data_IF_764572459058
#
_entry.id   IF_764572459058
#
_cell.length_a   1.000
_cell.length_b   1.000
_cell.length_c   1.000
_cell.angle_alpha   90.00
_cell.angle_beta   90.00
_cell.angle_gamma   90.00
#
_symmetry.space_group_name_H-M   'P 1'
#
loop_
_entity.id
_entity.type
_entity.pdbx_description
1 polymer ?
#
# COMPACT_ATOMS: atom_id res chain seq x y z
N UNK A 1 -10.27 -14.23 37.05
CA UNK A 1 -9.23 -15.52 36.10
C UNK A 1 -8.96 -14.05 34.90
N UNK A 2 -7.90 -13.18 34.61
CA UNK A 2 -7.35 -12.47 33.37
C UNK A 2 -7.21 -13.02 32.27
N UNK A 3 -8.49 -12.54 31.66
CA UNK A 3 -8.39 -13.17 30.02
C UNK A 3 -7.18 -12.17 29.45
N UNK A 4 -5.89 -13.22 28.56
CA UNK A 4 -4.73 -12.86 28.06
C UNK A 4 -5.40 -12.87 27.29
N UNK A 5 -6.09 -11.54 26.34
CA UNK A 5 -6.26 -11.79 25.06
C UNK A 5 -5.15 -11.43 24.25
N UNK A 6 -5.20 -12.71 23.36
CA UNK A 6 -4.06 -13.14 22.30
C UNK A 6 -4.03 -11.72 21.52
N UNK A 7 -3.07 -10.95 21.49
CA UNK A 7 -2.73 -9.50 20.63
C UNK A 7 -2.83 -10.25 19.06
N UNK A 8 -3.50 -9.54 18.57
CA UNK A 8 -4.02 -9.96 17.24
C UNK A 8 -2.79 -9.91 15.92
N UNK A 9 -2.44 -10.65 15.16
CA UNK A 9 -1.04 -10.39 14.39
C UNK A 9 -0.98 -8.99 14.01
N UNK A 10 -1.97 -8.29 13.60
CA UNK A 10 -2.17 -7.24 12.82
C UNK A 10 -1.60 -5.84 13.70
N UNK A 11 -2.07 -6.23 15.29
CA UNK A 11 -1.30 -5.12 16.20
C UNK A 11 -0.12 -5.22 16.51
N UNK A 12 0.70 -6.47 16.44
CA UNK A 12 1.87 -6.71 16.20
C UNK A 12 3.00 -5.89 15.54
N UNK A 13 2.11 -6.41 14.26
CA UNK A 13 2.66 -5.80 12.49
C UNK A 13 3.05 -4.17 13.26
N UNK A 14 1.28 -3.45 13.54
CA UNK A 14 1.61 -2.54 13.65
C UNK A 14 2.33 -1.87 14.65
N UNK A 15 2.61 -2.10 16.07
CA UNK A 15 3.44 -1.86 17.42
C UNK A 15 4.75 -1.70 16.57
N UNK A 16 5.60 -2.72 15.99
CA UNK A 16 6.66 -2.45 15.51
C UNK A 16 6.83 -1.94 14.08
N UNK A 17 6.24 -1.40 13.33
CA UNK A 17 6.09 -0.39 12.31
C UNK A 17 6.11 1.15 12.79
N UNK A 18 4.88 1.12 14.08
CA UNK A 18 4.61 2.41 14.76
C UNK A 18 6.23 3.15 15.41
N UNK A 19 7.07 1.75 16.00
CA UNK A 19 8.12 2.11 16.58
C UNK A 19 9.42 2.83 15.51
N UNK A 20 9.25 2.48 14.47
CA UNK A 20 10.13 2.65 13.53
C UNK A 20 9.90 3.97 12.60
N UNK A 21 8.70 4.29 13.32
CA UNK A 21 7.87 5.53 12.64
C UNK A 21 7.28 6.65 13.62
N UNK A 22 8.28 7.43 14.27
CA UNK A 22 8.13 8.53 15.67
C UNK A 22 8.05 9.63 15.42
N UNK A 23 8.96 9.86 14.66
CA UNK A 23 8.76 11.44 13.85
C UNK A 23 7.48 11.76 13.01
N UNK A 24 6.98 13.38 13.12
CA UNK A 24 5.81 13.26 12.57
C UNK A 24 6.12 14.02 11.44
N UNK A 25 6.97 14.65 11.12
CA UNK A 25 7.43 14.69 9.20
C UNK A 25 8.04 13.31 8.60
N UNK A 26 8.07 12.35 9.21
CA UNK A 26 8.41 10.99 8.40
C UNK A 26 6.93 10.88 8.52
N UNK A 27 5.93 10.52 9.42
CA UNK A 27 4.40 9.90 9.07
C UNK A 27 3.64 10.86 8.50
N UNK A 28 4.26 12.24 8.25
CA UNK A 28 3.30 12.97 6.97
C UNK A 28 3.66 12.44 5.65
N UNK A 29 4.99 12.39 6.21
CA UNK A 29 5.59 12.03 4.15
C UNK A 29 5.01 10.39 3.66
N UNK A 30 4.68 9.81 4.85
CA UNK A 30 4.35 8.04 5.03
C UNK A 30 2.71 8.16 4.44
N UNK A 31 2.22 9.22 4.56
CA UNK A 31 0.28 9.09 5.13
C UNK A 31 0.53 9.54 3.15
N UNK A 32 1.21 10.26 2.66
CA UNK A 32 0.92 10.58 0.93
C UNK A 32 1.80 9.60 0.47
N UNK A 33 3.23 9.28 0.65
CA UNK A 33 4.01 8.27 0.06
C UNK A 33 3.54 7.00 -0.60
N UNK A 34 3.10 6.65 0.84
CA UNK A 34 2.62 4.95 0.68
C UNK A 34 1.26 4.59 -0.45
N UNK A 35 0.45 5.11 -0.01
CA UNK A 35 -0.68 5.08 -0.95
C UNK A 35 -0.26 5.52 -2.38
N UNK A 36 0.44 6.59 -2.87
CA UNK A 36 1.24 7.01 -3.94
C UNK A 36 2.10 5.45 -4.79
N UNK A 37 3.11 5.07 -3.50
CA UNK A 37 3.99 3.88 -4.12
C UNK A 37 2.88 2.71 -4.44
N UNK A 38 1.79 2.33 -3.39
CA UNK A 38 1.08 1.47 -3.71
C UNK A 38 0.03 1.45 -5.13
N UNK A 39 -0.27 2.67 -5.40
CA UNK A 39 -0.83 2.80 -6.55
C UNK A 39 0.05 2.68 -7.95
N UNK A 40 1.29 3.19 -7.71
CA UNK A 40 1.90 3.23 -8.88
C UNK A 40 2.28 1.61 -8.91
N UNK A 41 2.97 1.00 -8.13
CA UNK A 41 3.09 -0.84 -8.21
C UNK A 41 1.62 -1.41 -8.82
N UNK A 42 0.61 -0.99 -8.43
CA UNK A 42 -0.76 -1.39 -9.40
C UNK A 42 -0.45 -0.88 -10.97
N UNK A 43 -0.48 0.19 -11.15
CA UNK A 43 -0.21 0.51 -12.65
C UNK A 43 1.11 0.23 -13.43
N UNK A 44 2.45 -0.18 -12.61
CA UNK A 44 3.30 -0.78 -13.16
C UNK A 44 3.12 -2.56 -13.52
N UNK A 45 2.71 -2.74 -12.45
CA UNK A 45 1.57 -4.18 -12.90
C UNK A 45 0.96 -4.70 -14.04
N UNK A 46 -0.08 -3.12 -13.98
CA UNK A 46 -1.00 -2.58 -14.86
C UNK A 46 -0.82 -2.68 -16.60
N UNK A 47 0.25 -2.02 -16.45
CA UNK A 47 1.39 -2.34 -18.19
C UNK A 47 2.20 -3.65 -18.48
N UNK A 48 2.03 -4.35 -17.46
CA UNK A 48 2.59 -5.76 -17.95
C UNK A 48 1.74 -6.37 -18.66
N UNK A 49 2.27 -7.41 -20.24
CA UNK A 49 1.42 -7.95 -21.38
C UNK A 49 0.84 -9.24 -20.58
N UNK A 50 -0.43 -8.99 -20.80
CA UNK A 50 -0.94 -10.38 -20.58
C UNK A 50 -0.29 -12.02 -21.26
N UNK A 51 0.16 -12.82 -20.61
CA UNK A 51 1.06 -14.14 -21.65
C UNK A 51 -0.24 -14.98 -21.89
N UNK A 52 -1.26 -15.08 -21.71
CA UNK A 52 -3.00 -15.64 -22.56
C UNK A 52 -3.40 -14.19 -23.43
N UNK A 53 -3.62 -14.52 -24.44
CA UNK A 53 -4.19 -13.30 -25.42
C UNK A 53 -6.04 -13.24 -24.71
N UNK A 54 -6.02 -14.01 -24.03
CA UNK A 54 -8.01 -13.76 -23.71
C UNK A 54 -7.69 -12.85 -23.18
N UNK A 55 -6.78 -12.61 -22.06
CA UNK A 55 -7.04 -11.21 -20.70
C UNK A 55 -6.23 -10.09 -21.63
N UNK A 56 -7.24 -9.11 -20.64
CA UNK A 56 -6.38 -7.56 -21.03
C UNK A 56 -5.59 -7.12 -20.38
N UNK A 57 -4.93 -5.91 -20.60
CA UNK A 57 -3.77 -5.35 -19.41
C UNK A 57 -4.29 -5.23 -18.13
N UNK A 58 -3.87 -5.17 -17.21
CA UNK A 58 -4.44 -5.12 -15.76
C UNK A 58 -4.71 -6.73 -14.82
N UNK A 59 -4.37 -7.44 -15.57
CA UNK A 59 -4.43 -9.22 -15.38
C UNK A 59 -3.27 -9.44 -14.00
N UNK A 60 -2.83 -9.01 -13.96
CA UNK A 60 -1.21 -8.62 -12.99
C UNK A 60 -1.59 -7.92 -11.75
N UNK A 61 -1.98 -6.79 -11.85
CA UNK A 61 -2.40 -6.17 -11.11
C UNK A 61 -3.35 -6.99 -10.68
N UNK A 62 -5.04 -7.29 -11.31
CA UNK A 62 -5.59 -7.57 -10.26
C UNK A 62 -5.30 -9.10 -9.55
N UNK A 63 -4.65 -9.70 -10.00
CA UNK A 63 -4.27 -11.07 -9.26
C UNK A 63 -3.02 -10.66 -7.86
N UNK A 64 -2.72 -9.43 -8.24
CA UNK A 64 -1.45 -9.05 -6.87
C UNK A 64 -2.20 -8.76 -5.96
N UNK A 65 -3.14 -7.05 -6.08
CA UNK A 65 -4.72 -6.84 -5.26
C UNK A 65 -4.88 -7.88 -4.74
N UNK A 66 -5.51 -8.68 -5.33
CA UNK A 66 -6.77 -10.25 -4.81
C UNK A 66 -5.79 -11.08 -3.96
N UNK A 67 -4.49 -11.18 -4.28
CA UNK A 67 -3.16 -11.85 -3.30
C UNK A 67 -3.29 -10.78 -2.19
N UNK A 68 -2.64 -9.55 -1.97
CA UNK A 68 -2.81 -8.32 -1.23
C UNK A 68 -3.96 -8.36 -0.31
N UNK A 69 -5.37 -8.46 -1.00
CA UNK A 69 -6.46 -8.55 -0.53
C UNK A 69 -6.71 -9.83 0.37
N UNK A 70 -6.29 -10.84 0.09
CA UNK A 70 -6.96 -11.86 1.21
C UNK A 70 -5.77 -12.13 2.58
N UNK A 71 -4.28 -11.13 1.99
CA UNK A 71 -3.68 -11.01 2.86
C UNK A 71 -4.27 -10.28 4.21
N UNK A 72 -4.90 -8.91 3.76
CA UNK A 72 -4.60 -7.95 4.33
C UNK A 72 -6.38 -8.35 5.26
N UNK A 73 -7.25 -9.06 4.60
CA UNK A 73 -8.44 -9.55 4.99
C UNK A 73 -8.04 -11.02 6.04
N UNK A 74 -7.35 -11.46 6.30
CA UNK A 74 -7.00 -12.01 7.41
C UNK A 74 -6.26 -11.30 8.36
N UNK A 75 -5.79 -10.38 8.39
CA UNK A 75 -5.43 -9.39 9.69
C UNK A 75 -6.20 -8.88 10.24
N UNK A 76 -7.58 -8.06 9.54
CA UNK A 76 -8.35 -7.57 9.40
C UNK A 76 -9.37 -7.10 8.63
N UNK A 77 -10.47 -7.88 9.33
CA UNK A 77 -12.20 -7.74 7.91
C UNK A 77 -12.37 -6.28 7.73
N UNK A 78 -12.06 -5.23 8.38
CA UNK A 78 -12.67 -4.34 8.55
C UNK A 78 -11.53 -3.04 7.73
N UNK A 79 -10.38 -3.66 7.66
CA UNK A 79 -9.17 -2.58 7.10
C UNK A 79 -9.16 -3.55 5.83
N UNK A 80 -9.50 -4.90 5.98
CA UNK A 80 -9.87 -5.90 4.83
C UNK A 80 -10.89 -4.98 3.06
N UNK A 81 -12.36 -4.29 3.88
CA UNK A 81 -13.09 -4.37 3.19
C UNK A 81 -12.17 -2.39 2.59
N UNK A 82 -11.56 -1.67 3.86
CA UNK A 82 -11.17 -0.90 3.15
C UNK A 82 -10.06 -0.59 2.44
N UNK A 83 -9.48 -1.81 2.26
CA UNK A 83 -8.09 -1.72 0.66
C UNK A 83 -8.53 -2.46 0.14
N UNK A 84 -9.51 -3.23 0.18
CA UNK A 84 -10.96 -3.55 -1.31
C UNK A 84 -10.99 -2.41 -2.05
N UNK A 85 -11.52 -1.39 -0.97
CA UNK A 85 -12.00 -0.13 -1.75
C UNK A 85 -10.60 0.34 -1.94
N UNK A 86 -9.50 0.53 -1.84
CA UNK A 86 -9.01 0.95 -2.27
C UNK A 86 -8.20 0.95 -3.55
N UNK A 87 -8.26 -0.83 -3.84
CA UNK A 87 -7.47 -1.17 -4.92
C UNK A 87 -8.35 -1.30 -6.14
N UNK A 88 -9.98 -0.88 -5.53
CA UNK A 88 -11.06 -0.88 -6.91
C UNK A 88 -10.73 0.37 -7.57
N UNK A 89 -10.71 1.42 -6.93
CA UNK A 89 -10.65 2.79 -7.14
C UNK A 89 -9.06 3.05 -7.90
N UNK A 90 -8.29 2.30 -7.42
CA UNK A 90 -6.91 2.16 -7.91
C UNK A 90 -6.43 1.29 -9.49
N UNK A 91 -7.54 0.49 -9.56
CA UNK A 91 -7.66 -0.39 -10.91
C UNK A 91 -8.50 0.69 -11.91
N UNK A 92 -9.79 1.38 -11.47
CA UNK A 92 -10.13 2.38 -12.16
C UNK A 92 -9.46 3.40 -12.60
N UNK A 93 -8.53 4.30 -11.59
CA UNK A 93 -7.45 4.79 -12.49
C UNK A 93 -6.91 4.21 -13.29
N UNK A 94 -6.56 3.15 -13.26
CA UNK A 94 -5.37 2.97 -14.55
C UNK A 94 -5.97 2.50 -15.59
N UNK A 95 -7.33 2.09 -15.71
CA UNK A 95 -8.06 1.78 -16.95
C UNK A 95 -8.58 3.31 -17.41
N UNK A 96 -8.82 4.41 -16.39
CA UNK A 96 -9.19 5.27 -17.05
C UNK A 96 -7.75 6.10 -17.77
N UNK A 97 -6.80 5.98 -16.66
CA UNK A 97 -5.62 6.41 -17.49
C UNK A 97 -5.18 5.87 -18.59
N UNK A 98 -4.84 4.38 -18.63
CA UNK A 98 -4.88 4.00 -20.29
C UNK A 98 -5.56 3.83 -21.05
N UNK A 99 -6.87 4.55 -21.45
CA UNK A 99 -7.88 4.60 -22.23
C UNK A 99 -7.42 6.58 -22.61
N UNK A 100 -6.97 7.32 -21.75
CA UNK A 100 -6.87 8.94 -21.86
C UNK A 100 -5.37 8.95 -22.61
N UNK A 101 -4.38 8.24 -21.77
CA UNK A 101 -2.96 8.68 -22.19
C UNK A 101 -1.94 7.59 -22.79
N UNK A 102 -2.46 6.20 -22.77
CA UNK A 102 -2.33 4.66 -23.62
C UNK A 102 -1.28 4.57 -22.49
N UNK A 103 -1.05 3.08 -22.52
CA UNK A 103 -0.41 2.07 -21.91
C UNK A 103 1.31 2.62 -21.44
N UNK A 104 2.14 2.93 -22.62
CA UNK A 104 3.06 3.92 -22.68
C UNK A 104 3.42 4.70 -21.82
N UNK A 105 2.11 5.58 -22.01
CA UNK A 105 2.74 6.85 -21.09
C UNK A 105 1.99 6.80 -19.52
N UNK A 106 1.17 6.08 -19.41
CA UNK A 106 0.97 4.98 -18.28
C UNK A 106 2.07 4.45 -17.15
N UNK A 107 2.97 3.43 -17.71
CA UNK A 107 4.11 3.09 -17.70
C UNK A 107 4.60 4.01 -17.10
N UNK A 108 5.17 5.33 -17.75
CA UNK A 108 6.22 6.58 -17.50
C UNK A 108 5.77 7.32 -16.59
N UNK A 109 4.22 7.37 -16.49
CA UNK A 109 3.64 8.31 -15.28
C UNK A 109 3.75 7.08 -14.03
N UNK A 110 3.54 5.71 -14.15
CA UNK A 110 3.75 5.07 -12.60
C UNK A 110 4.97 5.33 -12.18
N UNK A 111 6.07 4.60 -13.37
CA UNK A 111 7.48 4.90 -13.04
C UNK A 111 7.79 5.96 -12.10
N UNK A 112 7.76 7.37 -12.48
CA UNK A 112 8.12 8.66 -12.04
C UNK A 112 6.77 8.84 -10.91
N UNK A 113 5.79 8.40 -10.81
CA UNK A 113 5.44 8.55 -9.31
C UNK A 113 6.09 7.75 -7.99
N UNK A 114 6.46 6.35 -8.86
CA UNK A 114 7.17 5.40 -7.81
C UNK A 114 8.23 6.00 -7.51
N UNK A 115 9.48 6.26 -7.83
CA UNK A 115 10.51 7.06 -7.85
C UNK A 115 10.59 8.14 -7.13
N UNK A 116 9.48 9.08 -7.24
CA UNK A 116 9.26 10.41 -6.59
C UNK A 116 8.68 10.16 -4.83
N UNK A 117 7.73 9.14 -4.94
CA UNK A 117 7.37 8.66 -3.52
C UNK A 117 8.30 8.28 -2.75
N UNK A 118 9.54 7.01 -3.46
CA UNK A 118 10.70 6.70 -3.04
C UNK A 118 11.54 7.62 -2.58
N UNK A 119 11.63 8.47 -2.86
CA UNK A 119 12.59 9.65 -2.56
C UNK A 119 12.20 10.56 -1.44
N UNK A 120 10.77 11.20 -1.76
CA UNK A 120 9.87 10.71 -0.01
C UNK A 120 10.76 10.48 0.88
N UNK A 121 9.80 8.89 0.94
CA UNK A 121 10.05 8.09 1.40
C UNK A 121 11.44 8.42 2.22
N UNK A 122 12.43 7.78 1.49
CA UNK A 122 14.00 8.07 2.15
C UNK A 122 14.43 9.31 2.66
N UNK A 123 13.74 10.42 2.21
CA UNK A 123 13.50 11.11 2.89
C UNK A 123 12.97 11.55 4.46
N UNK A 124 11.88 11.22 4.45
CA UNK A 124 11.41 11.07 5.71
C UNK A 124 12.07 10.07 6.50
N UNK A 125 12.29 8.84 6.33
CA UNK A 125 13.38 8.11 7.19
C UNK A 125 14.87 8.46 7.82
N UNK A 126 15.41 9.49 6.42
CA UNK A 126 16.59 9.95 6.98
C UNK A 126 16.52 11.25 8.20
N UNK A 127 15.27 11.44 8.26
CA UNK A 127 14.54 12.78 9.60
C UNK A 127 14.34 11.89 10.94
N UNK A 128 13.94 10.80 10.61
CA UNK A 128 13.57 9.40 11.56
C UNK A 128 14.93 9.06 11.98
N UNK A 129 15.92 8.83 11.52
CA UNK A 129 17.30 8.47 12.13
C UNK A 129 16.91 6.90 12.14
N UNK A 130 15.79 6.54 11.81
CA UNK A 130 16.02 4.56 11.47
C UNK A 130 15.78 4.40 10.20
N UNK A 131 16.08 3.09 10.03
CA UNK A 131 16.18 2.43 8.61
C UNK A 131 14.78 1.93 8.38
N UNK A 132 14.50 2.27 6.78
CA UNK A 132 12.84 1.84 6.42
C UNK A 132 12.40 0.20 6.70
N UNK A 133 11.78 0.18 7.63
CA UNK A 133 10.88 -1.33 8.17
C UNK A 133 10.79 -2.43 7.26
N UNK A 134 11.03 -2.46 6.06
CA UNK A 134 10.60 -3.32 4.70
C UNK A 134 12.64 -3.88 4.50
N UNK A 135 13.25 -3.17 5.06
CA UNK A 135 14.65 -3.80 4.93
C UNK A 135 15.10 -4.62 5.59
N UNK A 136 14.09 -4.51 7.07
CA UNK A 136 14.30 -6.03 7.84
C UNK A 136 13.83 -7.18 7.36
N UNK A 137 12.09 -7.02 6.68
CA UNK A 137 11.06 -7.84 6.54
C UNK A 137 10.66 -7.40 5.82
N UNK A 138 10.83 -7.98 4.55
CA UNK A 138 9.66 -7.40 3.10
C UNK A 138 8.42 -7.24 3.35
N UNK A 139 7.40 -7.79 4.24
CA UNK A 139 6.26 -8.18 4.81
C UNK A 139 5.89 -6.52 4.76
N UNK A 140 6.69 -5.78 5.64
CA UNK A 140 6.43 -4.39 5.60
C UNK A 140 6.00 -3.55 4.75
N UNK A 141 6.06 -3.85 3.23
CA UNK A 141 5.90 -3.20 2.27
C UNK A 141 4.18 -3.23 2.29
N UNK A 142 4.12 -4.29 2.87
CA UNK A 142 2.40 -4.85 2.71
C UNK A 142 1.59 -4.06 4.21
N UNK A 143 2.47 -3.42 4.71
CA UNK A 143 1.87 -3.92 6.11
C UNK A 143 1.96 -2.19 6.02
N UNK A 144 3.06 -1.50 5.59
CA UNK A 144 2.42 0.10 5.25
C UNK A 144 1.60 0.44 4.53
N UNK A 145 0.72 0.14 3.93
CA UNK A 145 -0.30 1.16 3.22
C UNK A 145 -1.56 0.06 4.59
N UNK A 146 -1.30 -0.60 4.91
CA UNK A 146 -2.74 -1.00 5.97
C UNK A 146 -2.64 0.20 7.23
N UNK A 147 -1.60 0.13 7.57
CA UNK A 147 -0.98 1.21 8.50
C UNK A 147 -1.38 2.48 8.48
N UNK A 148 -1.03 3.24 6.80
CA UNK A 148 -2.08 4.68 6.42
C UNK A 148 -3.31 4.50 7.20
N UNK A 149 -4.03 3.73 6.40
CA UNK A 149 -5.48 3.43 6.64
C UNK A 149 -5.75 3.34 7.62
N UNK A 150 -5.22 2.11 8.60
CA UNK A 150 -5.09 2.52 9.78
C UNK A 150 -5.60 3.97 10.74
N UNK A 151 -4.31 4.59 10.53
CA UNK A 151 -4.46 6.20 11.05
C UNK A 151 -5.95 6.95 10.33
N UNK A 152 -6.28 6.78 8.88
CA UNK A 152 -7.16 7.42 8.40
C UNK A 152 -8.84 6.88 9.45
N UNK A 153 -8.96 5.52 9.52
CA UNK A 153 -9.79 5.03 10.53
C UNK A 153 -9.89 5.47 11.82
N UNK A 154 -8.68 5.78 12.50
CA UNK A 154 -8.26 6.18 13.82
C UNK A 154 -8.97 7.71 13.65
N UNK A 155 -8.41 8.48 12.59
CA UNK A 155 -9.04 10.20 12.23
C UNK A 155 -10.53 10.01 12.22
N UNK A 156 -10.87 9.19 11.56
CA UNK A 156 -12.59 9.18 11.62
C UNK A 156 -13.54 8.37 13.04
N UNK A 157 -12.66 8.12 13.84
CA UNK A 157 -13.33 7.54 14.88
C UNK A 157 -13.89 5.70 14.50
N UNK A 158 -13.70 4.99 13.65
CA UNK A 158 -13.71 3.69 13.07
C UNK A 158 -12.62 2.85 13.58
N UNK A 159 -13.60 1.60 13.86
CA UNK A 159 -12.82 0.67 14.54
C UNK A 159 -12.62 -0.56 13.68
N UNK A 160 -11.56 -1.29 13.68
CA UNK A 160 -11.01 -2.43 12.97
C UNK A 160 -10.11 -3.73 13.67
#
# INVERSE_FOLDING_TARGET
MATTTVARPIDRYFASYSDDHRNALNQRIHVVAVPAIAWSVIALLWCLPPLITWFQNGIWAGLAMFAAWCFYNRLSRTLGYGMLAFFFVSGCVCRLLEAEIGLVNLFWLALGVFAVAWVAQFIGHKHEGRKPSFLTDLVYLLIGPLWVLAKLYRRMDWRY
#
